data_IF_750077540465
#
_entry.id   IF_750077540465
#
_cell.length_a   1.000
_cell.length_b   1.000
_cell.length_c   1.000
_cell.angle_alpha   90.00
_cell.angle_beta   90.00
_cell.angle_gamma   90.00
#
_symmetry.space_group_name_H-M   'P 1'
#
loop_
_entity.id
_entity.type
_entity.pdbx_description
1 polymer ?
#
# COMPACT_ATOMS: atom_id res chain seq x y z
N UNK A 1 -13.64 -4.23 36.98
CA UNK A 1 -12.35 -4.33 36.98
C UNK A 1 -12.11 -4.70 35.66
N UNK A 2 -12.45 -5.47 35.09
CA UNK A 2 -12.48 -5.99 33.66
C UNK A 2 -12.82 -5.06 32.60
N UNK A 3 -14.09 -4.53 33.36
CA UNK A 3 -14.45 -3.63 31.86
C UNK A 3 -13.70 -2.22 31.68
N UNK A 4 -13.29 -1.50 33.01
CA UNK A 4 -12.47 -0.52 33.20
C UNK A 4 -11.03 -0.78 32.47
N UNK A 5 -10.52 -2.37 32.57
CA UNK A 5 -9.32 -2.55 31.77
C UNK A 5 -9.83 -2.18 30.04
N UNK A 6 -10.78 -3.08 29.84
CA UNK A 6 -11.10 -3.02 28.25
C UNK A 6 -11.46 -1.83 27.94
N UNK A 7 -12.23 -0.92 28.80
CA UNK A 7 -12.15 0.43 28.17
C UNK A 7 -11.31 1.79 28.36
N UNK A 8 -10.24 1.22 28.99
CA UNK A 8 -8.92 2.42 29.50
C UNK A 8 -7.90 1.23 27.67
N UNK A 9 -8.14 0.36 27.54
CA UNK A 9 -7.20 -0.42 26.21
C UNK A 9 -7.89 0.19 25.12
N UNK A 10 -8.52 0.06 24.86
CA UNK A 10 -9.92 0.82 24.00
C UNK A 10 -9.64 2.04 23.57
N UNK A 11 -9.23 2.79 24.38
CA UNK A 11 -9.15 4.25 24.68
C UNK A 11 -7.94 5.12 23.62
N UNK A 12 -6.90 3.34 24.94
CA UNK A 12 -5.40 3.72 24.17
C UNK A 12 -5.27 3.48 22.64
N UNK A 13 -5.62 2.13 22.31
CA UNK A 13 -5.67 2.12 20.91
C UNK A 13 -6.39 3.05 19.92
N UNK A 14 -7.25 3.59 20.35
CA UNK A 14 -7.92 4.70 19.46
C UNK A 14 -7.10 6.23 19.35
N UNK A 15 -6.37 6.44 20.70
CA UNK A 15 -5.61 7.33 20.52
C UNK A 15 -4.75 7.21 19.18
N UNK A 16 -4.03 6.22 19.38
CA UNK A 16 -2.57 5.83 18.15
C UNK A 16 -3.40 5.71 16.70
N UNK A 17 -4.45 4.88 16.60
CA UNK A 17 -5.39 5.17 15.57
C UNK A 17 -5.66 6.57 15.25
N UNK A 18 -6.12 7.40 16.14
CA UNK A 18 -6.39 9.05 15.43
C UNK A 18 -5.29 9.87 15.05
N UNK A 19 -3.99 9.16 16.14
CA UNK A 19 -2.81 9.96 15.85
C UNK A 19 -1.99 9.34 14.13
N UNK A 20 -2.43 8.23 13.76
CA UNK A 20 -2.43 7.79 12.62
C UNK A 20 -2.37 8.30 11.13
N UNK A 21 -4.10 8.60 11.99
CA UNK A 21 -4.74 8.95 10.78
C UNK A 21 -4.82 10.26 10.57
N UNK A 22 -4.48 11.03 11.91
CA UNK A 22 -4.11 12.33 11.69
C UNK A 22 -2.59 12.57 10.81
N UNK A 23 -1.77 11.82 10.82
CA UNK A 23 -0.55 11.97 10.12
C UNK A 23 -0.74 11.65 8.56
N UNK A 24 -1.80 10.64 8.60
CA UNK A 24 -1.96 10.09 6.94
C UNK A 24 -2.72 11.55 6.72
N UNK A 25 -3.75 12.52 7.32
CA UNK A 25 -4.18 13.29 6.44
C UNK A 25 -3.07 14.48 6.75
N UNK A 26 -2.35 14.45 6.89
CA UNK A 26 -1.41 15.84 7.10
C UNK A 26 -0.64 15.91 5.51
N UNK A 27 -1.54 16.57 4.43
CA UNK A 27 -1.33 16.81 3.40
C UNK A 27 -0.36 18.20 2.98
N UNK A 28 -0.47 19.15 4.41
CA UNK A 28 -0.07 20.04 4.59
C UNK A 28 1.60 20.23 4.05
N UNK A 29 2.25 18.83 4.87
CA UNK A 29 3.70 18.61 4.28
C UNK A 29 3.80 18.18 2.95
N UNK A 30 3.50 17.63 2.59
CA UNK A 30 3.34 17.41 0.97
C UNK A 30 4.07 18.37 0.50
N UNK A 31 2.91 19.36 0.14
CA UNK A 31 2.50 20.90 -0.07
C UNK A 31 3.76 21.14 -0.16
N UNK A 32 4.67 21.32 1.39
CA UNK A 32 5.71 22.47 1.62
C UNK A 32 6.85 21.73 1.13
N UNK A 33 7.05 20.20 1.43
CA UNK A 33 7.84 19.32 0.49
C UNK A 33 8.43 19.51 -1.36
N UNK A 34 6.95 20.08 -1.73
CA UNK A 34 6.72 19.80 -3.40
C UNK A 34 7.61 21.23 -3.36
N UNK A 35 6.80 22.20 -2.59
CA UNK A 35 7.47 23.67 -3.01
C UNK A 35 8.89 23.80 -2.68
N UNK A 36 9.61 23.36 -1.73
CA UNK A 36 10.74 23.22 -1.46
C UNK A 36 11.68 22.55 -2.38
N UNK A 37 11.41 21.05 -3.03
CA UNK A 37 12.18 20.07 -3.78
C UNK A 37 11.58 20.21 -5.09
N UNK A 38 11.80 20.86 -6.25
CA UNK A 38 11.53 20.76 -7.53
C UNK A 38 11.50 19.83 -8.03
N UNK A 39 12.66 18.81 -8.04
CA UNK A 39 12.60 17.45 -8.22
C UNK A 39 11.34 16.99 -7.60
N UNK A 40 11.37 16.88 -6.96
CA UNK A 40 10.17 16.36 -6.06
C UNK A 40 8.61 17.12 -6.54
N UNK A 41 8.49 17.94 -6.57
CA UNK A 41 7.42 18.24 -7.59
C UNK A 41 7.31 18.16 -8.77
N UNK A 42 8.08 18.05 -9.51
CA UNK A 42 8.41 17.41 -11.22
C UNK A 42 7.30 16.24 -11.01
N UNK A 43 8.03 14.77 -10.06
CA UNK A 43 7.94 13.50 -10.02
C UNK A 43 6.41 13.48 -9.53
N UNK A 44 5.90 14.10 -8.89
CA UNK A 44 4.81 14.20 -8.15
C UNK A 44 3.97 14.67 -9.31
N UNK A 45 4.17 15.50 -9.84
CA UNK A 45 2.97 16.31 -10.91
C UNK A 45 3.25 15.31 -12.36
N UNK A 46 4.28 14.63 -12.21
CA UNK A 46 4.12 13.67 -13.35
C UNK A 46 3.32 12.14 -13.04
N UNK A 47 3.52 11.63 -12.30
CA UNK A 47 2.25 10.71 -11.21
C UNK A 47 1.16 11.11 -11.38
N UNK A 48 0.74 11.87 -10.97
CA UNK A 48 -0.84 12.59 -10.79
C UNK A 48 -1.42 12.75 -12.28
N UNK A 49 -0.84 13.13 -13.12
CA UNK A 49 -1.08 13.60 -14.74
C UNK A 49 -1.18 12.31 -15.28
N UNK A 50 -0.26 11.17 -15.06
CA UNK A 50 0.17 10.14 -16.15
C UNK A 50 -1.30 9.36 -15.42
N UNK A 51 -1.34 8.95 -13.83
CA UNK A 51 -2.46 8.52 -13.46
C UNK A 51 -3.21 9.04 -13.87
N UNK A 52 -3.82 10.22 -13.87
CA UNK A 52 -4.84 11.01 -13.90
C UNK A 52 -5.29 10.82 -15.24
N UNK A 53 -4.69 10.77 -16.44
CA UNK A 53 -4.62 11.29 -17.64
C UNK A 53 -5.16 9.32 -18.38
N UNK A 54 -4.39 8.59 -17.45
CA UNK A 54 -4.60 6.80 -17.93
C UNK A 54 -6.04 6.47 -17.44
N UNK A 55 -6.58 6.98 -16.04
CA UNK A 55 -7.27 6.59 -15.64
C UNK A 55 -8.91 7.53 -16.20
N UNK A 56 -8.74 8.43 -15.91
CA UNK A 56 -10.15 9.03 -16.54
C UNK A 56 -9.66 9.18 -18.13
N UNK A 57 -8.90 9.17 -18.73
CA UNK A 57 -9.12 9.30 -20.54
C UNK A 57 -10.03 7.89 -20.35
N UNK A 58 -9.06 6.86 -19.99
CA UNK A 58 -10.10 5.57 -19.98
C UNK A 58 -10.91 5.46 -19.40
N UNK A 59 -11.73 6.12 -19.16
CA UNK A 59 -13.57 6.37 -18.05
C UNK A 59 -14.09 7.10 -19.40
N UNK A 60 -13.70 7.96 -19.52
CA UNK A 60 -13.83 9.27 -20.68
C UNK A 60 -14.19 8.55 -22.25
N UNK A 61 -13.13 7.58 -22.27
CA UNK A 61 -13.72 6.86 -23.79
C UNK A 61 -14.42 6.12 -23.84
N UNK A 62 -13.86 4.69 -22.75
CA UNK A 62 -15.30 3.70 -22.32
C UNK A 62 -16.70 4.59 -22.45
N UNK A 63 -16.60 5.54 -21.55
CA UNK A 63 -18.37 6.15 -21.31
C UNK A 63 -18.77 7.07 -22.64
N UNK A 64 -17.64 7.52 -23.16
CA UNK A 64 -18.23 9.03 -24.10
C UNK A 64 -18.40 8.75 -25.51
N UNK A 65 -17.20 7.27 -25.58
CA UNK A 65 -17.13 6.68 -27.08
C UNK A 65 -17.72 5.19 -27.23
N UNK A 66 -16.70 4.49 -26.42
CA UNK A 66 -16.94 3.18 -26.70
C UNK A 66 -18.68 2.39 -26.63
N UNK A 67 -19.34 3.01 -25.28
CA UNK A 67 -20.12 2.75 -25.12
C UNK A 67 -21.19 3.13 -26.16
N UNK A 68 -21.24 4.37 -26.23
CA UNK A 68 -22.39 4.64 -27.40
C UNK A 68 -22.39 4.00 -28.43
N UNK A 69 -21.37 3.84 -29.04
CA UNK A 69 -21.01 3.24 -30.04
C UNK A 69 -21.51 2.19 -30.14
N UNK A 70 -21.03 1.33 -28.99
CA UNK A 70 -21.83 -0.14 -29.01
C UNK A 70 -23.01 -0.21 -28.58
N UNK A 71 -23.47 0.70 -28.37
CA UNK A 71 -25.22 0.73 -28.67
C UNK A 71 -26.05 0.70 -29.24
N UNK A 72 -25.23 1.81 -30.42
CA UNK A 72 -25.43 2.33 -31.65
C UNK A 72 -25.33 0.89 -32.71
N UNK A 73 -24.54 0.22 -32.48
CA UNK A 73 -23.99 -0.78 -33.59
C UNK A 73 -25.03 -1.97 -33.02
N UNK A 74 -25.07 -2.18 -31.66
CA UNK A 74 -25.88 -3.18 -31.15
C UNK A 74 -26.71 -2.86 -30.47
N UNK A 75 -28.04 -2.37 -30.20
CA UNK A 75 -29.27 -1.64 -29.88
C UNK A 75 -29.79 -2.46 -29.08
N UNK A 76 -30.25 -2.06 -27.38
CA UNK A 76 -30.89 -2.08 -26.58
C UNK A 76 -32.66 -2.21 -26.86
N UNK A 77 -33.22 -1.70 -27.25
CA UNK A 77 -34.46 -1.21 -27.68
C UNK A 77 -34.45 -0.93 -28.80
N UNK A 78 -35.37 -1.80 -30.01
CA UNK A 78 -35.70 -1.33 -31.05
C UNK A 78 -37.22 -0.26 -30.80
N UNK A 79 -37.38 0.97 -30.98
CA UNK A 79 -38.52 1.42 -31.34
C UNK A 79 -39.04 0.76 -32.50
N UNK A 80 -40.87 0.55 -31.64
CA UNK A 80 -41.50 0.15 -32.78
C UNK A 80 -41.85 -0.49 -33.96
N UNK A 81 -41.63 -1.39 -34.30
CA UNK A 81 -42.73 -2.20 -35.27
C UNK A 81 -43.13 -3.79 -35.58
N UNK A 82 -44.44 -3.79 -35.50
CA UNK A 82 -44.79 -5.44 -35.59
C UNK A 82 -44.77 -6.89 -34.59
N UNK A 83 -46.20 -7.13 -34.02
CA UNK A 83 -46.46 -7.75 -33.09
C UNK A 83 -45.61 -9.59 -33.49
N UNK A 84 -45.48 -9.79 -35.00
CA UNK A 84 -45.15 -10.90 -35.49
C UNK A 84 -43.89 -11.81 -35.34
N UNK A 85 -42.53 -11.03 -34.67
CA UNK A 85 -41.28 -11.66 -34.72
C UNK A 85 -41.16 -11.56 -33.21
N UNK A 86 -41.88 -11.82 -32.19
CA UNK A 86 -41.48 -11.63 -31.02
C UNK A 86 -40.25 -12.99 -30.51
N UNK A 87 -40.11 -14.18 -31.32
CA UNK A 87 -39.24 -15.46 -30.59
C UNK A 87 -38.05 -15.14 -30.93
N UNK A 88 -37.57 -14.79 -32.40
CA UNK A 88 -36.45 -14.29 -33.15
C UNK A 88 -35.59 -13.08 -32.41
N UNK A 89 -36.84 -12.12 -32.14
CA UNK A 89 -36.30 -10.94 -31.87
C UNK A 89 -35.42 -11.29 -30.38
N UNK A 90 -35.98 -11.49 -29.39
CA UNK A 90 -35.13 -11.95 -28.18
C UNK A 90 -34.35 -13.02 -28.03
N UNK A 91 -34.28 -13.43 -29.16
CA UNK A 91 -32.47 -14.35 -29.41
C UNK A 91 -31.87 -13.50 -29.93
N UNK A 92 -32.09 -12.41 -30.67
CA UNK A 92 -30.93 -11.26 -31.58
C UNK A 92 -30.43 -10.16 -30.13
N UNK A 93 -31.61 -10.15 -29.82
CA UNK A 93 -31.15 -8.55 -28.40
C UNK A 93 -30.18 -9.29 -27.64
N UNK A 94 -30.78 -10.96 -26.79
CA UNK A 94 -29.54 -11.73 -26.39
C UNK A 94 -28.91 -11.47 -26.68
N UNK A 95 -28.28 -12.60 -28.09
CA UNK A 95 -27.12 -12.11 -28.82
C UNK A 95 -25.99 -10.87 -28.80
N UNK A 96 -27.12 -9.79 -28.86
CA UNK A 96 -26.63 -8.56 -28.84
C UNK A 96 -25.81 -7.86 -27.52
N UNK A 97 -26.71 -8.42 -26.24
CA UNK A 97 -26.40 -8.42 -25.44
C UNK A 97 -25.43 -8.79 -24.74
N UNK A 98 -24.97 -9.90 -24.91
CA UNK A 98 -23.96 -10.89 -25.01
C UNK A 98 -22.42 -10.27 -25.59
N UNK A 99 -22.36 -9.80 -26.72
CA UNK A 99 -21.63 -9.61 -27.66
C UNK A 99 -20.94 -8.21 -26.99
N UNK A 100 -22.18 -7.17 -26.83
CA UNK A 100 -21.56 -5.63 -26.10
C UNK A 100 -20.68 -6.25 -24.82
N UNK A 101 -21.16 -7.39 -23.56
CA UNK A 101 -20.87 -7.49 -22.98
C UNK A 101 -19.02 -8.30 -23.20
N UNK A 102 -18.36 -8.80 -24.37
CA UNK A 102 -17.36 -9.47 -24.32
C UNK A 102 -16.82 -8.14 -25.22
N UNK A 103 -17.04 -7.29 -25.96
CA UNK A 103 -16.39 -6.03 -26.80
C UNK A 103 -16.19 -5.06 -25.17
N UNK A 104 -16.65 -4.80 -24.51
CA UNK A 104 -16.82 -4.15 -23.64
C UNK A 104 -15.45 -4.93 -22.28
N UNK A 105 -15.68 -6.21 -22.35
CA UNK A 105 -14.63 -7.06 -21.54
C UNK A 105 -12.72 -6.65 -22.23
N UNK A 106 -13.15 -7.43 -23.56
CA UNK A 106 -12.18 -6.90 -24.50
C UNK A 106 -11.16 -5.49 -24.37
N UNK A 107 -12.24 -4.71 -24.30
CA UNK A 107 -11.61 -2.95 -24.11
C UNK A 107 -10.72 -3.21 -22.66
N UNK A 108 -11.35 -3.74 -21.89
CA UNK A 108 -10.85 -3.85 -20.37
C UNK A 108 -9.16 -4.53 -20.38
N UNK A 109 -9.31 -6.08 -21.15
CA UNK A 109 -8.18 -6.33 -21.18
C UNK A 109 -7.20 -5.99 -22.41
N UNK A 110 -7.58 -5.62 -23.62
CA UNK A 110 -6.56 -4.89 -23.98
C UNK A 110 -6.29 -3.28 -24.07
N UNK A 111 -7.07 -2.72 -23.24
CA UNK A 111 -7.27 -1.10 -23.09
C UNK A 111 -6.52 -0.83 -21.55
N UNK A 112 -7.02 -0.81 -20.64
CA UNK A 112 -7.76 -0.70 -19.41
C UNK A 112 -6.10 -1.56 -18.59
N UNK A 113 -5.93 -2.75 -18.81
CA UNK A 113 -5.39 -3.43 -17.63
C UNK A 113 -3.32 -3.21 -18.25
N UNK A 114 -3.46 -2.79 -20.06
CA UNK A 114 -2.20 -2.56 -19.78
C UNK A 114 -1.49 -1.45 -19.74
N UNK A 115 -2.12 0.02 -20.14
CA UNK A 115 -2.05 0.97 -19.43
C UNK A 115 -2.27 1.07 -17.93
N UNK A 116 -3.05 0.52 -17.14
CA UNK A 116 -2.69 0.13 -15.60
C UNK A 116 -1.51 -0.24 -15.50
N UNK A 117 -1.13 -1.28 -15.42
CA UNK A 117 -0.15 -1.95 -15.46
C UNK A 117 1.56 -1.49 -16.02
N UNK A 118 1.28 -0.82 -17.03
CA UNK A 118 2.27 0.41 -17.40
C UNK A 118 2.43 1.35 -16.31
N UNK A 119 0.98 2.07 -15.94
CA UNK A 119 0.90 3.20 -14.80
C UNK A 119 1.49 2.96 -13.62
N UNK A 120 1.46 1.61 -13.34
CA UNK A 120 2.06 1.11 -12.14
C UNK A 120 3.10 0.70 -12.12
N UNK A 121 3.85 0.33 -13.14
CA UNK A 121 5.40 0.15 -13.09
C UNK A 121 6.29 1.23 -13.31
N UNK A 122 5.96 2.68 -13.99
CA UNK A 122 6.11 4.09 -13.85
C UNK A 122 5.79 5.04 -12.56
N UNK A 123 5.45 4.47 -12.20
CA UNK A 123 4.76 5.16 -10.85
C UNK A 123 5.82 4.74 -9.57
N UNK A 124 5.66 3.28 -9.54
CA UNK A 124 6.40 2.39 -8.39
C UNK A 124 8.20 3.12 -9.11
N UNK A 125 8.70 3.37 -9.90
CA UNK A 125 10.02 3.55 -9.93
C UNK A 125 9.93 5.25 -9.34
N UNK A 126 9.00 6.05 -9.99
CA UNK A 126 8.60 7.79 -9.60
C UNK A 126 8.60 7.89 -7.83
N UNK A 127 7.70 6.86 -7.22
CA UNK A 127 7.56 6.77 -5.40
C UNK A 127 8.80 6.47 -5.10
N UNK A 128 9.91 5.32 -5.52
CA UNK A 128 11.14 4.80 -5.26
C UNK A 128 11.78 6.82 -5.32
N UNK A 129 12.02 7.60 -5.92
CA UNK A 129 12.48 8.51 -6.21
C UNK A 129 11.91 9.66 -5.37
N UNK A 130 11.12 9.82 -5.50
CA UNK A 130 10.23 10.53 -4.43
C UNK A 130 10.29 10.10 -2.73
N UNK A 131 10.40 8.99 -2.60
CA UNK A 131 10.75 8.78 -0.71
C UNK A 131 12.44 8.97 -0.61
N UNK A 132 13.22 8.27 -1.81
CA UNK A 132 14.56 9.04 -1.80
C UNK A 132 14.82 10.58 -1.43
N UNK A 133 14.60 11.38 -2.13
CA UNK A 133 14.79 13.03 -2.06
C UNK A 133 14.08 13.39 -0.84
N UNK A 134 12.54 12.78 -0.43
CA UNK A 134 11.97 13.11 1.04
C UNK A 134 12.84 12.76 2.21
N UNK A 135 13.51 11.75 2.23
CA UNK A 135 14.37 10.82 3.05
C UNK A 135 15.50 11.85 3.25
N UNK A 136 16.23 12.25 1.97
CA UNK A 136 17.36 13.54 2.07
C UNK A 136 17.19 14.58 2.57
N UNK A 137 15.64 15.78 2.15
CA UNK A 137 15.39 16.27 2.73
C UNK A 137 15.28 16.21 4.44
N UNK A 138 14.77 15.40 4.85
CA UNK A 138 15.11 15.08 6.14
C UNK A 138 15.87 14.94 6.90
N UNK A 139 17.04 14.31 6.73
CA UNK A 139 18.30 13.94 6.72
C UNK A 139 19.03 15.15 6.83
N UNK A 140 18.92 16.31 5.83
CA UNK A 140 19.45 17.47 5.50
C UNK A 140 19.04 18.94 6.37
N UNK A 141 17.82 18.66 6.91
CA UNK A 141 17.58 19.44 7.67
C UNK A 141 17.46 18.85 9.31
N UNK A 142 18.07 18.21 9.91
CA UNK A 142 18.54 17.34 11.16
C UNK A 142 19.41 18.41 11.18
N UNK A 143 20.03 18.91 12.81
CA UNK A 143 21.18 19.74 12.99
C UNK A 143 21.92 19.61 12.19
N UNK A 144 22.32 20.59 11.66
CA UNK A 144 23.66 20.71 10.87
C UNK A 144 24.71 21.00 11.89
N UNK A 145 25.63 20.38 12.34
CA UNK A 145 26.31 20.54 13.69
C UNK A 145 26.06 20.38 15.17
N UNK A 146 26.31 19.39 15.26
CA UNK A 146 26.56 19.02 16.60
C UNK A 146 26.13 17.68 17.71
N UNK A 147 26.18 16.68 16.69
CA UNK A 147 26.45 15.08 17.20
C UNK A 147 27.72 14.78 16.82
N UNK A 148 28.57 14.70 16.93
CA UNK A 148 29.98 14.08 17.42
C UNK A 148 30.41 14.02 18.67
N UNK A 149 29.47 14.05 19.49
CA UNK A 149 30.05 14.07 20.76
C UNK A 149 29.59 13.44 21.94
N UNK A 150 28.13 13.04 21.52
CA UNK A 150 27.61 11.86 22.34
C UNK A 150 27.46 10.30 21.89
N UNK A 151 28.26 9.82 20.28
CA UNK A 151 27.98 8.74 20.20
C UNK A 151 29.34 7.63 20.80
N UNK A 152 30.30 8.32 21.73
CA UNK A 152 31.30 7.99 22.15
C UNK A 152 31.15 7.39 23.31
N UNK A 153 29.83 7.92 24.15
CA UNK A 153 29.79 7.40 25.92
C UNK A 153 28.86 6.36 25.36
N UNK A 154 28.32 5.88 24.66
CA UNK A 154 27.72 4.72 24.66
C UNK A 154 27.80 3.41 24.09
N UNK A 155 29.08 3.46 22.97
CA UNK A 155 29.99 2.47 22.60
C UNK A 155 31.24 1.96 23.94
N UNK A 156 31.13 2.59 24.84
CA UNK A 156 32.32 1.66 26.08
C UNK A 156 31.94 0.81 26.95
N UNK A 157 30.62 0.76 26.96
CA UNK A 157 29.86 -0.42 27.53
C UNK A 157 29.54 -1.70 26.94
N UNK A 158 29.78 -1.73 25.79
CA UNK A 158 29.69 -3.43 25.32
C UNK A 158 30.98 -3.85 24.59
N UNK A 159 32.06 -3.39 24.86
CA UNK A 159 33.12 -3.97 25.02
C UNK A 159 33.46 -5.24 25.89
N UNK A 160 32.42 -6.27 26.69
CA UNK A 160 32.87 -7.76 26.96
C UNK A 160 32.02 -8.64 26.43
N UNK A 161 32.58 -9.65 25.82
CA UNK A 161 32.14 -11.05 25.86
C UNK A 161 31.45 -11.01 24.26
N UNK A 162 33.01 -11.33 23.52
CA UNK A 162 32.65 -12.21 22.49
C UNK A 162 31.64 -13.59 22.42
N UNK A 163 30.70 -13.59 20.96
CA UNK A 163 31.13 -14.67 20.11
C UNK A 163 31.18 -14.22 19.24
N UNK A 164 31.70 -15.13 18.41
CA UNK A 164 32.02 -15.21 16.97
C UNK A 164 30.75 -15.07 16.05
N UNK A 165 30.72 -14.17 14.83
CA UNK A 165 30.60 -14.64 13.43
C UNK A 165 30.80 -13.41 12.85
N UNK A 166 31.69 -13.24 11.39
CA UNK A 166 32.54 -12.19 10.74
C UNK A 166 31.91 -11.24 10.19
N UNK A 167 31.98 -10.07 10.41
CA UNK A 167 31.44 -8.97 9.22
C UNK A 167 31.42 -9.68 7.63
N UNK A 168 30.52 -9.95 7.35
CA UNK A 168 30.48 -10.18 6.06
C UNK A 168 31.13 -9.36 5.12
N UNK A 169 32.13 -10.11 4.09
CA UNK A 169 32.86 -9.39 3.11
C UNK A 169 31.95 -9.06 1.72
N UNK A 170 31.81 -7.91 1.00
CA UNK A 170 31.03 -7.60 0.01
C UNK A 170 30.12 -8.33 -0.52
N UNK A 171 30.34 -9.47 -1.54
CA UNK A 171 29.34 -9.80 -1.29
C UNK A 171 28.58 -11.05 -0.93
N UNK A 172 28.73 -11.60 0.49
CA UNK A 172 27.83 -11.99 1.09
C UNK A 172 26.84 -11.20 2.65
N UNK A 173 27.40 -9.79 2.39
CA UNK A 173 26.38 -8.69 2.91
C UNK A 173 25.66 -8.45 1.79
N UNK A 174 25.61 -7.78 0.24
CA UNK A 174 24.69 -8.27 -0.90
C UNK A 174 23.74 -9.32 -1.17
N UNK A 175 24.20 -10.45 -0.64
CA UNK A 175 23.75 -11.52 -0.42
C UNK A 175 22.46 -11.84 -0.06
N UNK A 176 23.00 -11.27 1.19
CA UNK A 176 22.34 -11.26 2.73
C UNK A 176 20.83 -9.67 2.03
N UNK A 177 21.45 -9.27 1.61
CA UNK A 177 20.50 -7.67 1.70
C UNK A 177 19.23 -8.29 0.68
N UNK A 178 19.77 -8.90 -0.44
CA UNK A 178 19.25 -9.66 -1.49
C UNK A 178 18.32 -10.30 -1.40
N UNK A 179 18.55 -11.33 -0.41
CA UNK A 179 17.61 -12.30 -0.29
C UNK A 179 16.49 -11.72 0.83
N UNK A 180 16.99 -10.74 1.69
CA UNK A 180 16.01 -10.10 2.76
C UNK A 180 14.98 -9.15 1.75
N UNK A 181 15.32 -8.31 0.96
CA UNK A 181 14.38 -8.12 -0.14
C UNK A 181 13.57 -8.89 -0.45
N UNK A 182 13.75 -10.30 -0.81
CA UNK A 182 12.99 -11.29 -1.69
C UNK A 182 12.47 -11.81 -1.07
N UNK A 183 12.86 -11.53 0.16
CA UNK A 183 11.93 -12.34 1.52
C UNK A 183 10.63 -11.06 2.06
N UNK A 184 10.84 -10.11 1.90
CA UNK A 184 10.10 -9.07 1.94
C UNK A 184 8.72 -8.84 1.08
N UNK A 185 9.40 -9.23 -0.23
CA UNK A 185 8.57 -9.17 -1.43
C UNK A 185 7.50 -10.29 -1.28
N UNK A 186 8.18 -11.67 -1.17
CA UNK A 186 7.24 -12.82 -0.59
C UNK A 186 6.46 -12.83 0.19
N UNK A 187 6.96 -12.71 1.53
CA UNK A 187 5.99 -12.00 2.84
C UNK A 187 4.81 -11.14 1.89
N UNK A 188 5.12 -9.64 1.66
CA UNK A 188 3.96 -9.39 1.19
C UNK A 188 2.93 -9.62 0.32
N UNK A 189 3.70 -9.95 -0.49
CA UNK A 189 2.28 -10.91 -2.04
C UNK A 189 1.50 -11.94 -0.87
N UNK A 190 2.24 -12.65 -0.18
CA UNK A 190 0.95 -13.86 0.38
C UNK A 190 0.48 -13.10 1.32
N UNK A 191 0.51 -12.01 2.08
CA UNK A 191 -0.23 -10.64 2.95
C UNK A 191 -1.18 -10.54 2.25
N UNK A 192 -0.91 -9.79 0.76
CA UNK A 192 -1.61 -9.27 0.28
C UNK A 192 -3.02 -10.57 -0.48
N UNK A 193 -2.64 -11.86 -0.84
CA UNK A 193 -3.47 -12.96 -1.37
C UNK A 193 -4.40 -13.16 -0.40
N UNK A 194 -3.74 -12.88 1.25
CA UNK A 194 -4.55 -12.99 2.51
C UNK A 194 -5.68 -12.27 2.44
N UNK A 195 -5.32 -11.06 2.56
CA UNK A 195 -6.26 -9.71 2.52
C UNK A 195 -7.17 -9.91 1.27
N UNK A 196 -6.84 -10.29 -0.15
CA UNK A 196 -7.76 -10.52 -0.84
C UNK A 196 -8.65 -11.80 -0.89
N UNK A 197 -8.29 -12.65 -0.06
CA UNK A 197 -9.04 -13.75 0.07
C UNK A 197 -10.24 -13.71 1.03
N UNK A 198 -9.95 -12.73 2.24
CA UNK A 198 -10.78 -12.08 3.26
C UNK A 198 -11.85 -10.96 2.40
N UNK A 199 -11.80 -10.64 1.80
CA UNK A 199 -12.85 -9.62 0.60
C UNK A 199 -13.72 -10.69 0.36
N UNK A 200 -14.18 -11.86 0.63
CA UNK A 200 -15.03 -13.22 0.12
C UNK A 200 -15.80 -13.25 1.66
N UNK A 201 -15.74 -12.96 2.70
CA UNK A 201 -15.92 -13.40 3.72
C UNK A 201 -17.27 -12.58 4.01
N UNK A 202 -18.61 -12.89 3.91
CA UNK A 202 -19.62 -12.30 4.07
C UNK A 202 -19.79 -11.69 5.40
N UNK A 203 -20.59 -10.40 5.56
CA UNK A 203 -20.87 -9.89 7.04
C UNK A 203 -19.61 -8.78 7.79
N UNK A 204 -18.92 -9.64 8.44
CA UNK A 204 -17.72 -9.82 8.94
C UNK A 204 -16.91 -9.31 8.33
N UNK A 205 -16.39 -9.81 7.27
CA UNK A 205 -15.26 -9.97 6.23
C UNK A 205 -14.97 -8.57 5.98
N UNK A 206 -16.13 -7.21 5.82
CA UNK A 206 -15.92 -5.90 5.31
C UNK A 206 -14.83 -5.27 6.24
N UNK A 207 -15.31 -5.55 7.48
CA UNK A 207 -14.66 -4.58 8.33
C UNK A 207 -13.69 -5.03 8.73
N UNK A 208 -12.96 -6.86 8.78
CA UNK A 208 -11.51 -7.18 8.75
C UNK A 208 -11.00 -7.00 7.23
N UNK A 209 -11.79 -6.91 6.31
CA UNK A 209 -10.98 -6.19 4.93
C UNK A 209 -10.85 -4.92 5.01
N UNK A 210 -11.10 -4.07 5.90
CA UNK A 210 -10.85 -2.42 5.79
C UNK A 210 -10.04 -2.46 6.76
N UNK A 211 -9.61 -3.44 8.05
CA UNK A 211 -8.48 -3.20 8.45
C UNK A 211 -7.29 -3.40 8.02
N UNK A 212 -7.39 -5.03 7.49
CA UNK A 212 -5.84 -5.62 6.96
C UNK A 212 -5.79 -4.77 5.66
N UNK A 213 -6.48 -4.21 4.44
CA UNK A 213 -6.47 -3.28 3.92
C UNK A 213 -5.60 -2.10 3.87
N UNK A 214 -6.13 -1.42 5.22
CA UNK A 214 -5.37 -0.18 5.72
C UNK A 214 -4.21 -0.58 6.19
N UNK A 215 -3.75 -1.74 7.15
CA UNK A 215 -2.18 -2.60 7.42
C UNK A 215 -1.57 -2.22 6.37
N UNK A 216 -2.21 -3.28 5.22
CA UNK A 216 -1.16 -3.08 4.08
C UNK A 216 -0.97 -2.34 3.18
N UNK A 217 -1.99 -1.02 3.14
CA UNK A 217 -1.71 0.26 2.17
C UNK A 217 -0.21 1.12 2.87
N UNK A 218 -0.84 1.31 4.54
CA UNK A 218 -0.04 1.45 5.43
C UNK A 218 1.28 1.10 5.34
N UNK A 219 1.95 0.07 5.44
CA UNK A 219 3.19 -0.81 5.37
C UNK A 219 3.85 -0.74 4.23
N UNK A 220 2.79 -0.79 2.87
CA UNK A 220 3.46 -0.52 1.51
C UNK A 220 3.77 1.17 1.49
N UNK A 221 3.29 1.85 2.22
CA UNK A 221 3.72 3.43 1.97
C UNK A 221 4.83 3.74 3.21
N UNK A 222 5.32 2.55 4.04
CA UNK A 222 6.06 2.63 5.15
C UNK A 222 7.25 2.11 4.19
N UNK A 223 7.01 1.28 3.77
CA UNK A 223 8.65 0.43 3.09
C UNK A 223 9.24 1.54 2.51
N UNK A 224 9.10 2.23 1.64
CA UNK A 224 10.29 2.96 0.94
C UNK A 224 10.71 4.03 1.86
N UNK A 225 10.18 4.31 3.05
CA UNK A 225 10.88 5.23 4.37
C UNK A 225 11.80 4.30 4.64
N UNK A 226 10.94 2.95 4.89
CA UNK A 226 12.25 2.03 5.64
C UNK A 226 13.44 1.30 4.72
N UNK A 227 13.46 1.24 3.55
CA UNK A 227 14.73 0.69 2.44
C UNK A 227 15.42 2.01 2.84
N UNK A 228 15.08 3.48 2.85
CA UNK A 228 16.04 4.06 2.30
C UNK A 228 17.00 4.48 3.34
N UNK A 229 16.20 4.46 5.11
CA UNK A 229 16.85 4.24 6.02
C UNK A 229 17.40 2.68 6.43
N UNK A 230 17.49 2.23 5.59
CA UNK A 230 18.39 0.30 5.73
C UNK A 230 17.59 -0.25 6.71
N UNK A 231 16.72 -0.30 6.91
CA UNK A 231 15.97 -0.91 8.19
C UNK A 231 15.80 -2.33 8.01
N UNK A 232 16.25 -3.23 9.02
CA UNK A 232 15.53 -4.75 8.41
C UNK A 232 14.49 -5.06 8.46
N UNK A 233 14.10 -6.20 7.81
CA UNK A 233 12.84 -6.38 7.62
C UNK A 233 12.04 -6.85 9.09
N UNK A 234 13.15 -7.65 10.11
CA UNK A 234 12.74 -7.87 11.45
C UNK A 234 12.38 -6.99 12.46
N UNK A 235 13.05 -6.20 11.99
CA UNK A 235 12.91 -4.39 12.68
C UNK A 235 11.55 -3.57 11.93
N UNK A 236 11.41 -3.82 10.78
CA UNK A 236 10.04 -3.28 10.18
C UNK A 236 8.97 -3.85 11.17
N UNK A 237 8.65 -5.30 10.61
CA UNK A 237 7.77 -5.97 11.42
C UNK A 237 7.61 -5.87 12.42
N UNK A 238 8.35 -5.73 13.52
CA UNK A 238 8.07 -5.92 14.96
C UNK A 238 7.98 -4.62 14.73
N UNK A 239 8.21 -3.47 15.09
CA UNK A 239 7.94 -2.24 15.06
C UNK A 239 6.53 -1.75 14.28
N UNK A 240 6.36 -2.18 13.05
CA UNK A 240 4.85 -2.28 12.73
C UNK A 240 3.44 -3.20 13.84
N UNK A 241 4.03 -3.96 13.88
CA UNK A 241 3.60 -5.21 14.87
C UNK A 241 3.10 -4.48 15.93
N UNK A 242 3.94 -3.89 16.55
CA UNK A 242 3.77 -3.84 18.06
C UNK A 242 2.78 -1.90 17.92
N UNK A 243 2.89 -1.47 17.00
CA UNK A 243 2.11 0.14 16.85
C UNK A 243 1.38 -0.36 15.81
N UNK A 244 0.24 -1.72 15.91
CA UNK A 244 -0.50 -1.67 14.46
C UNK A 244 -1.61 -0.75 14.63
N UNK A 245 -2.29 -0.20 15.70
CA UNK A 245 -2.83 0.70 15.74
C UNK A 245 -3.02 2.05 15.13
N UNK A 246 -1.44 2.50 15.43
CA UNK A 246 -1.17 3.93 14.44
C UNK A 246 -1.09 3.32 12.77
N UNK A 247 -0.43 1.82 12.41
CA UNK A 247 -0.76 2.06 10.92
C UNK A 247 -2.10 1.85 10.44
N UNK A 248 -2.71 1.11 10.89
CA UNK A 248 -3.90 0.77 10.43
C UNK A 248 -5.04 2.15 10.78
N UNK A 249 -4.70 3.24 11.51
CA UNK A 249 -5.08 4.84 11.36
C UNK A 249 -4.23 5.45 9.99
N UNK A 250 -3.35 5.45 9.60
CA UNK A 250 -2.62 5.53 9.12
C UNK A 250 -2.97 5.05 7.38
N UNK A 251 -3.09 4.24 7.78
CA UNK A 251 -3.81 3.64 5.82
C UNK A 251 -5.70 4.26 5.86
N UNK A 252 -6.15 4.22 7.05
CA UNK A 252 -7.86 4.12 6.63
C UNK A 252 -8.12 5.45 6.05
N UNK A 253 -7.74 6.82 5.80
CA UNK A 253 -8.20 7.73 4.91
C UNK A 253 -7.90 6.94 3.51
N UNK A 254 -6.66 6.54 2.82
CA UNK A 254 -6.95 5.87 1.47
C UNK A 254 -7.61 4.86 1.21
N UNK A 255 -7.81 3.69 2.26
CA UNK A 255 -8.85 2.69 2.44
C UNK A 255 -10.49 3.66 2.07
N UNK A 256 -10.80 4.53 3.01
CA UNK A 256 -11.96 4.82 3.29
C UNK A 256 -12.36 5.56 1.74
N UNK A 257 -11.79 6.22 0.66
CA UNK A 257 -11.75 7.04 -0.07
C UNK A 257 -11.90 5.89 -0.88
N UNK A 258 -11.45 4.87 -1.35
CA UNK A 258 -11.69 3.57 -2.22
C UNK A 258 -13.15 2.78 -2.07
N UNK A 259 -13.57 3.42 -0.95
CA UNK A 259 -14.61 2.49 -0.72
C UNK A 259 -16.41 2.84 -1.16
N UNK A 260 -15.68 4.35 -1.30
CA UNK A 260 -16.86 5.07 -1.99
C UNK A 260 -17.26 4.89 -3.53
N UNK A 261 -16.06 4.39 -3.88
CA UNK A 261 -16.27 3.95 -5.71
C UNK A 261 -16.26 2.64 -6.11
N UNK A 262 -16.46 2.53 -7.50
CA UNK A 262 -16.37 1.48 -8.12
C UNK A 262 -15.22 1.06 -8.39
N UNK A 263 -15.17 -0.46 -8.35
CA UNK A 263 -13.83 -1.19 -8.25
C UNK A 263 -12.48 -0.56 -9.39
N UNK A 264 -13.06 -0.17 -10.72
CA UNK A 264 -12.26 0.68 -11.78
C UNK A 264 -11.97 1.90 -11.53
N UNK A 265 -12.90 2.71 -10.55
CA UNK A 265 -12.85 4.48 -10.17
C UNK A 265 -11.80 4.21 -9.05
N UNK A 266 -11.97 2.95 -8.07
CA UNK A 266 -11.23 2.58 -6.51
C UNK A 266 -9.78 2.58 -7.46
N UNK A 267 -9.33 1.83 -8.56
CA UNK A 267 -7.62 1.64 -8.69
C UNK A 267 -7.14 3.10 -9.13
N UNK A 268 -8.23 3.75 -9.87
CA UNK A 268 -7.62 5.15 -10.30
C UNK A 268 -7.54 6.28 -9.30
N UNK A 269 -8.31 6.29 -8.59
CA UNK A 269 -7.94 7.13 -7.53
C UNK A 269 -6.94 7.01 -6.41
N UNK A 270 -6.78 5.42 -6.11
CA UNK A 270 -5.49 4.84 -5.28
C UNK A 270 -4.33 5.23 -5.73
N UNK A 271 -4.32 5.02 -7.85
CA UNK A 271 -2.72 5.29 -8.62
C UNK A 271 -2.61 7.22 -8.08
N UNK A 272 -3.61 7.72 -7.98
CA UNK A 272 -3.82 9.40 -7.61
C UNK A 272 -3.05 9.43 -6.20
N UNK A 273 -4.25 8.38 -5.01
CA UNK A 273 -3.92 9.04 -3.68
C UNK A 273 -2.07 8.57 -3.31
N UNK A 274 -1.86 7.28 -3.74
CA UNK A 274 -0.92 6.68 -2.90
C UNK A 274 0.15 7.19 -3.06
N UNK A 275 1.19 8.18 -4.19
CA UNK A 275 2.03 9.39 -3.86
C UNK A 275 2.34 9.92 -3.02
N UNK A 276 0.72 10.49 -2.66
CA UNK A 276 0.78 11.42 -1.60
C UNK A 276 0.81 10.64 -0.11
N UNK A 277 0.34 9.91 -0.45
CA UNK A 277 0.42 8.85 1.10
C UNK A 277 1.93 8.38 1.73
N UNK A 278 2.52 8.04 0.59
CA UNK A 278 4.16 7.84 0.23
C UNK A 278 4.86 9.26 0.87
N UNK A 279 4.80 9.74 0.41
CA UNK A 279 5.73 11.15 0.42
C UNK A 279 4.94 11.60 2.11
N UNK A 280 3.85 11.80 2.32
CA UNK A 280 3.02 11.49 3.48
C UNK A 280 3.70 10.89 4.72
N UNK A 281 3.63 9.39 4.80
CA UNK A 281 4.69 8.26 5.54
C UNK A 281 6.40 8.83 5.33
N UNK A 282 6.96 9.44 4.28
CA UNK A 282 8.77 9.38 4.41
C UNK A 282 8.68 10.63 5.12
N UNK A 283 7.60 11.82 5.28
CA UNK A 283 7.69 13.24 5.90
C UNK A 283 7.62 12.95 7.39
N UNK A 284 6.72 11.82 7.70
CA UNK A 284 6.15 11.56 9.12
C UNK A 284 7.62 10.77 10.08
N UNK A 285 7.55 11.40 11.01
CA UNK A 285 8.51 11.29 12.28
C UNK A 285 7.54 10.09 13.24
N UNK A 286 7.22 9.10 12.40
CA UNK A 286 6.60 7.67 13.11
C UNK A 286 6.96 7.71 15.01
N UNK A 287 8.01 7.51 14.86
CA UNK A 287 8.63 7.11 16.04
C UNK A 287 8.65 7.90 17.16
N UNK A 288 8.71 9.25 16.46
CA UNK A 288 8.45 10.20 17.85
C UNK A 288 7.05 10.45 18.20
N UNK A 289 6.37 10.66 16.81
CA UNK A 289 4.65 10.68 16.81
C UNK A 289 4.24 9.72 18.07
N UNK A 290 4.45 8.08 18.23
CA UNK A 290 4.31 6.86 18.36
C UNK A 290 4.64 6.84 19.65
N UNK A 291 5.88 7.52 20.04
CA UNK A 291 6.53 7.48 21.50
C UNK A 291 5.69 8.57 22.70
N UNK A 292 5.85 9.84 21.89
CA UNK A 292 4.83 10.56 22.09
C UNK A 292 3.86 10.54 22.57
N UNK A 293 3.11 9.46 22.47
CA UNK A 293 1.64 9.05 22.25
C UNK A 293 1.62 8.02 23.34
N UNK A 294 1.97 7.02 23.27
CA UNK A 294 3.05 6.29 24.16
C UNK A 294 2.90 6.85 25.70
N UNK A 295 3.64 8.21 25.68
CA UNK A 295 4.32 8.38 27.38
C UNK A 295 3.07 8.87 27.99
N UNK A 296 1.93 9.03 26.97
CA UNK A 296 0.36 9.28 27.38
C UNK A 296 -0.49 8.62 28.72
N UNK A 297 0.50 7.00 28.29
CA UNK A 297 -0.64 5.89 28.84
C UNK A 297 -0.42 5.46 30.10
N UNK A 298 -1.40 4.96 30.71
CA UNK A 298 -1.60 4.62 32.15
C UNK A 298 -1.76 2.80 32.22
N UNK A 299 -2.29 2.01 31.28
CA UNK A 299 -1.84 0.54 31.00
C UNK A 299 -1.10 0.30 30.25
N UNK A 300 0.19 0.94 30.17
CA UNK A 300 1.09 0.08 29.05
C UNK A 300 1.06 0.55 27.69
N UNK A 301 0.18 0.45 27.35
CA UNK A 301 0.12 0.64 25.94
C UNK A 301 -0.79 -0.78 25.07
N UNK A 302 -1.11 -0.61 23.63
CA UNK A 302 -1.78 -1.97 22.78
C UNK A 302 -0.36 -2.75 22.84
N UNK A 303 -0.73 -3.88 22.67
CA UNK A 303 0.12 -4.97 22.68
C UNK A 303 0.63 -5.55 21.60
N UNK A 304 1.27 -6.07 21.08
CA UNK A 304 1.88 -6.19 19.61
C UNK A 304 1.02 -7.40 19.03
N UNK A 305 0.42 -7.07 17.71
CA UNK A 305 -0.26 -8.18 17.44
C UNK A 305 0.29 -8.72 16.15
N UNK A 306 0.39 -10.30 15.96
CA UNK A 306 1.29 -10.91 14.77
C UNK A 306 0.25 -10.52 13.71
N UNK A 307 0.07 -9.52 12.79
CA UNK A 307 -0.37 -9.40 11.88
C UNK A 307 0.42 -10.34 10.47
N UNK A 308 1.86 -10.69 10.45
CA UNK A 308 2.16 -11.32 9.47
C UNK A 308 2.51 -12.62 9.66
N UNK A 309 2.29 -12.87 10.59
CA UNK A 309 2.01 -14.57 10.96
C UNK A 309 1.52 -15.56 9.98
N UNK A 310 0.49 -15.32 9.32
CA UNK A 310 -0.10 -16.27 8.37
C UNK A 310 0.72 -16.40 7.26
N UNK A 311 1.07 -15.49 6.74
CA UNK A 311 2.17 -15.12 5.73
C UNK A 311 3.41 -15.32 5.88
N UNK A 312 4.00 -15.16 7.09
CA UNK A 312 5.09 -15.83 7.55
C UNK A 312 5.34 -16.89 7.56
N UNK A 313 4.21 -17.87 8.12
CA UNK A 313 4.60 -19.24 8.19
C UNK A 313 4.23 -19.59 6.93
N UNK A 314 3.67 -19.43 5.95
CA UNK A 314 3.31 -19.74 4.30
C UNK A 314 4.94 -19.02 3.95
N UNK A 315 5.14 -18.44 4.03
CA UNK A 315 6.70 -18.15 3.04
C UNK A 315 7.74 -18.97 3.75
N UNK A 316 7.70 -19.35 5.19
CA UNK A 316 9.01 -20.21 5.64
C UNK A 316 8.63 -21.44 4.82
N UNK A 317 7.49 -22.33 4.41
CA UNK A 317 7.37 -23.51 3.71
C UNK A 317 7.77 -23.37 2.56
N UNK A 318 7.06 -22.36 2.08
CA UNK A 318 7.74 -22.10 0.30
C UNK A 318 9.53 -21.96 0.24
N UNK A 319 9.88 -21.49 1.11
CA UNK A 319 11.42 -21.26 1.21
C UNK A 319 12.30 -22.45 1.58
N UNK A 320 11.59 -23.50 2.63
CA UNK A 320 12.40 -24.75 2.47
C UNK A 320 11.63 -25.55 1.26
N UNK A 321 11.11 -25.42 0.60
CA UNK A 321 10.47 -26.38 -0.48
C UNK A 321 11.49 -26.11 -1.59
N UNK A 322 11.91 -24.99 -1.83
CA UNK A 322 12.82 -24.45 -2.96
C UNK A 322 14.26 -25.19 -3.36
N UNK A 323 14.79 -25.50 -1.75
CA UNK A 323 15.90 -26.38 -2.29
C UNK A 323 15.58 -27.74 -2.63
N UNK A 324 14.82 -28.15 -2.88
CA UNK A 324 14.23 -29.94 -2.87
C UNK A 324 14.30 -29.75 -4.20
N UNK A 325 13.59 -28.77 -4.58
CA UNK A 325 13.23 -28.45 -6.08
C UNK A 325 14.58 -28.34 -7.08
N UNK A 326 15.76 -27.84 -6.77
CA UNK A 326 16.82 -27.70 -7.37
C UNK A 326 17.41 -29.18 -7.50
N UNK A 327 17.35 -30.16 -6.59
CA UNK A 327 18.11 -31.21 -6.16
C UNK A 327 17.38 -32.08 -7.35
N UNK A 328 16.37 -32.34 -7.74
CA UNK A 328 15.39 -33.28 -9.10
C UNK A 328 15.65 -32.63 -10.26
N UNK A 329 16.41 -31.79 -10.62
CA UNK A 329 16.43 -31.98 -12.35
C UNK A 329 17.74 -32.59 -13.02
#
# INVERSE_FOLDING_TARGET
MAWSSLAMYAKEVGILWLAGFKEACSLHRVVIFCIRSRPLLIRTGQCFLLNGLIFLGSLFVLKSMVIPILMWILPDQYEHFAAEHQYNHRAALTVYSFLRFILIDLFYIFWFYPLYIFSFVLSTLWYNDIAKHAYEVLTSEGPSKTQTSEKNDLMDLQSTSTSSTGVPGGFDGVCLEIGEQVYSILLLTLFFIEVFTTGFIPYIGKAINFLLLSWMYAYYCFEYKWNHSKMSLNKRLDFFESNWPFFAGFGSPCVLAIFFFSSLVSYGVMAILYPLFVLTAAGTQSELVITSVRRTFRGGGPKKLQIFHAANKIAMVIVQLLPEASKTS
#
